data_IF_373653414225
#
_entry.id   IF_373653414225
#
_cell.length_a   1.000
_cell.length_b   1.000
_cell.length_c   1.000
_cell.angle_alpha   90.00
_cell.angle_beta   90.00
_cell.angle_gamma   90.00
#
_symmetry.space_group_name_H-M   'P 1'
#
loop_
_entity.id
_entity.type
_entity.pdbx_description
1 polymer ?
#
# COMPACT_ATOMS: atom_id res chain seq x y z
N UNK A 1 23.05 -2.58 5.01
CA UNK A 1 22.60 -2.40 6.32
C UNK A 1 21.15 -2.27 6.71
N UNK A 2 21.04 -2.48 8.28
CA UNK A 2 19.41 -2.36 8.76
C UNK A 2 18.86 -0.98 8.12
N UNK A 3 17.67 -1.12 7.87
CA UNK A 3 16.77 0.53 7.58
C UNK A 3 16.75 1.06 8.96
N UNK A 4 16.88 2.34 8.72
CA UNK A 4 17.11 3.19 9.54
C UNK A 4 15.59 3.60 9.57
N UNK A 5 15.52 4.31 11.15
CA UNK A 5 14.04 4.49 11.43
C UNK A 5 13.17 5.59 10.20
N UNK A 6 14.12 6.59 10.22
CA UNK A 6 14.20 8.06 9.95
C UNK A 6 13.85 7.40 8.35
N UNK A 7 14.37 6.96 7.92
CA UNK A 7 14.40 5.65 5.84
C UNK A 7 13.08 5.41 5.81
N UNK A 8 12.93 4.07 7.23
CA UNK A 8 11.77 3.73 6.63
C UNK A 8 10.54 4.81 7.01
N UNK A 9 10.47 5.65 7.55
CA UNK A 9 9.33 6.89 7.68
C UNK A 9 9.43 7.22 6.41
N UNK A 10 10.24 8.07 5.80
CA UNK A 10 10.29 8.62 4.09
C UNK A 10 9.92 7.70 3.44
N UNK A 11 10.30 6.24 3.43
CA UNK A 11 9.74 5.65 2.55
C UNK A 11 8.58 5.64 2.43
N UNK A 12 8.00 4.69 3.74
CA UNK A 12 6.07 4.72 3.80
C UNK A 12 5.48 5.85 3.51
N UNK A 13 6.19 7.38 3.78
CA UNK A 13 5.22 8.68 3.63
C UNK A 13 5.54 8.52 1.81
N UNK A 14 6.81 8.48 1.36
CA UNK A 14 6.52 8.64 -0.26
C UNK A 14 5.68 7.45 -1.00
N UNK A 15 5.54 6.47 -0.33
CA UNK A 15 4.56 4.96 -0.57
C UNK A 15 3.35 5.65 -0.49
N UNK A 16 3.04 5.81 0.59
CA UNK A 16 1.50 6.69 0.54
C UNK A 16 1.17 7.60 -0.05
N UNK A 17 2.15 8.51 -0.34
CA UNK A 17 2.07 9.26 -1.91
C UNK A 17 1.85 9.05 -2.47
N UNK A 18 2.21 8.01 -3.01
CA UNK A 18 2.35 7.41 -4.56
C UNK A 18 1.17 7.03 -4.57
N UNK A 19 0.77 6.01 -3.31
CA UNK A 19 -0.94 5.40 -3.64
C UNK A 19 -2.20 6.36 -3.63
N UNK A 20 -2.16 7.45 -2.91
CA UNK A 20 -2.75 8.66 -3.04
C UNK A 20 -3.18 9.09 -4.40
N UNK A 21 -1.47 9.32 -5.04
CA UNK A 21 -1.60 10.26 -6.79
C UNK A 21 -2.60 9.22 -7.62
N UNK A 22 -2.30 7.87 -7.12
CA UNK A 22 -2.56 6.80 -8.24
C UNK A 22 -4.25 6.51 -8.15
N UNK A 23 -4.39 6.61 -6.63
CA UNK A 23 -5.82 6.98 -6.81
C UNK A 23 -6.32 7.93 -7.10
N UNK A 24 -6.45 9.23 -6.72
CA UNK A 24 -7.25 9.97 -7.33
C UNK A 24 -7.02 10.93 -8.64
N UNK A 25 -5.80 9.94 -9.43
CA UNK A 25 -6.08 10.19 -10.55
C UNK A 25 -6.98 8.88 -11.69
N UNK A 26 -7.39 8.03 -10.95
CA UNK A 26 -8.72 7.17 -11.21
C UNK A 26 -10.22 7.69 -11.48
N UNK A 27 -10.69 6.94 -12.05
CA UNK A 27 -12.13 7.18 -12.33
C UNK A 27 -13.05 6.27 -10.96
N UNK A 28 -12.51 5.86 -10.09
CA UNK A 28 -13.04 5.70 -8.62
C UNK A 28 -13.68 6.69 -7.78
N UNK A 29 -14.90 6.06 -7.87
CA UNK A 29 -15.32 7.44 -6.83
C UNK A 29 -15.38 6.83 -5.19
N UNK A 30 -14.36 7.18 -4.81
CA UNK A 30 -12.94 6.94 -3.06
C UNK A 30 -12.97 7.99 -2.16
N UNK A 31 -13.01 7.71 -1.36
CA UNK A 31 -12.61 8.42 -0.05
C UNK A 31 -11.46 8.32 0.45
N UNK A 32 -10.71 9.05 0.42
CA UNK A 32 -8.89 9.07 0.99
C UNK A 32 -9.09 9.57 2.48
N UNK A 33 -8.53 8.79 3.35
CA UNK A 33 -8.22 9.20 4.63
C UNK A 33 -6.70 9.35 4.97
N UNK A 34 -5.91 9.96 5.35
CA UNK A 34 -4.42 9.69 5.80
C UNK A 34 -4.15 10.85 7.04
N UNK A 35 -3.86 10.28 7.69
CA UNK A 35 -3.14 10.23 9.36
C UNK A 35 -2.28 9.07 9.98
N UNK A 36 -1.90 10.21 10.67
CA UNK A 36 -0.63 9.56 11.63
C UNK A 36 -0.19 7.51 11.27
N UNK A 37 0.54 8.34 9.71
CA UNK A 37 0.96 7.18 9.22
C UNK A 37 0.32 5.94 8.39
N UNK A 38 -0.61 6.06 9.07
CA UNK A 38 -2.06 5.15 8.25
C UNK A 38 -2.86 6.13 7.50
N UNK A 39 -3.12 4.84 5.97
CA UNK A 39 -4.00 5.29 4.87
C UNK A 39 -5.21 4.58 4.33
N UNK A 40 -5.83 5.36 4.55
CA UNK A 40 -7.47 4.22 4.12
C UNK A 40 -8.18 4.81 3.12
N UNK A 41 -8.13 3.66 1.99
CA UNK A 41 -8.91 4.09 0.65
C UNK A 41 -10.46 3.35 1.13
N UNK A 42 -11.44 3.91 0.55
CA UNK A 42 -12.41 3.40 0.65
C UNK A 42 -13.37 3.59 -0.70
N UNK A 43 -13.84 2.75 -0.97
CA UNK A 43 -14.71 2.60 -2.43
C UNK A 43 -16.23 2.79 -1.94
N UNK A 44 -16.66 3.08 -3.14
CA UNK A 44 -18.37 3.57 -3.26
C UNK A 44 -19.15 2.40 -2.65
N UNK A 45 -18.57 1.33 -2.79
CA UNK A 45 -19.23 -0.32 -2.53
C UNK A 45 -19.02 -0.52 -0.60
N UNK A 46 -18.03 0.26 -0.19
CA UNK A 46 -18.16 0.26 0.97
C UNK A 46 -16.85 -0.38 1.86
N UNK A 47 -16.23 -1.47 1.08
CA UNK A 47 -14.94 -2.09 0.98
C UNK A 47 -14.10 -0.94 1.15
N UNK A 48 -13.10 -1.38 1.92
CA UNK A 48 -11.65 -1.12 2.52
C UNK A 48 -10.42 -1.54 1.92
N UNK A 49 -9.02 -0.58 1.33
CA UNK A 49 -7.96 -0.56 2.36
C UNK A 49 -7.32 -0.16 3.13
N UNK A 50 -6.65 -0.55 4.19
CA UNK A 50 -5.94 0.16 4.82
C UNK A 50 -4.33 -0.20 5.13
N UNK A 51 -3.52 0.86 4.60
CA UNK A 51 -2.28 0.56 4.60
C UNK A 51 -2.00 1.42 6.19
N UNK A 52 -1.09 0.75 7.12
CA UNK A 52 -0.08 1.29 8.18
C UNK A 52 1.04 0.58 8.19
N UNK A 53 1.65 1.76 8.99
CA UNK A 53 3.56 2.18 9.48
C UNK A 53 3.18 1.30 10.62
N UNK A 54 4.45 0.02 10.34
CA UNK A 54 4.22 -0.64 12.04
C UNK A 54 6.29 -0.62 12.10
N UNK A 55 6.04 0.36 12.85
CA UNK A 55 7.53 1.19 13.21
C UNK A 55 8.51 0.31 13.60
N UNK A 56 8.22 -0.63 14.78
CA UNK A 56 8.96 -1.78 15.38
C UNK A 56 9.50 -2.69 14.33
N UNK A 57 8.77 -2.98 13.59
CA UNK A 57 9.23 -4.06 12.48
C UNK A 57 9.96 -3.53 11.39
N UNK A 58 9.61 -1.95 11.30
CA UNK A 58 9.74 -1.62 9.91
C UNK A 58 8.97 -2.49 8.63
N UNK A 59 7.35 -2.31 8.48
CA UNK A 59 6.90 -3.29 7.63
C UNK A 59 5.81 -1.99 7.42
N UNK A 60 5.28 -2.00 6.13
CA UNK A 60 4.03 -1.88 5.68
C UNK A 60 3.13 -2.96 5.44
N UNK A 61 2.15 -2.46 6.89
CA UNK A 61 0.99 -3.74 6.48
C UNK A 61 -0.22 -3.07 5.32
N UNK A 62 -1.18 -3.85 4.77
CA UNK A 62 -2.28 -3.73 4.41
C UNK A 62 -3.35 -4.59 4.64
N UNK A 63 -4.31 -4.38 5.34
CA UNK A 63 -5.38 -4.81 5.37
C UNK A 63 -6.50 -4.62 3.99
N UNK A 64 -7.05 -5.67 3.51
CA UNK A 64 -8.09 -5.66 2.29
C UNK A 64 -9.26 -6.80 2.66
N UNK A 65 -9.90 -6.97 2.11
CA UNK A 65 -11.57 -7.90 2.29
C UNK A 65 -10.88 -9.37 2.15
N UNK A 66 -9.56 -9.21 1.44
CA UNK A 66 -9.03 -10.68 1.04
C UNK A 66 -8.13 -11.06 2.41
N UNK A 67 -7.94 -10.43 3.21
CA UNK A 67 -6.92 -10.65 4.07
C UNK A 67 -6.23 -9.43 4.67
N UNK A 68 -4.79 -9.64 5.69
CA UNK A 68 -3.90 -8.89 5.68
C UNK A 68 -2.92 -9.46 5.28
N UNK A 69 -1.88 -8.34 4.90
CA UNK A 69 -0.51 -8.44 4.56
C UNK A 69 0.55 -7.71 4.79
N UNK A 70 1.56 -8.04 4.84
CA UNK A 70 2.85 -7.22 5.70
C UNK A 70 4.12 -7.16 4.66
N UNK A 71 4.42 -6.03 4.28
CA UNK A 71 5.50 -5.97 3.26
C UNK A 71 6.61 -5.65 4.15
N UNK A 72 8.00 -5.98 3.74
CA UNK A 72 9.04 -5.39 4.06
C UNK A 72 9.88 -4.53 2.55
N UNK A 73 10.84 -3.56 2.79
CA UNK A 73 10.93 -2.82 1.74
C UNK A 73 12.96 -3.78 1.50
N UNK A 74 12.65 -3.90 0.34
CA UNK A 74 13.88 -4.58 0.04
C UNK A 74 15.17 -3.53 -0.74
N UNK A 75 15.83 -3.08 -0.14
CA UNK A 75 16.62 -1.91 -0.98
C UNK A 75 17.12 -2.18 -1.87
N UNK A 76 17.64 -4.06 -2.46
CA UNK A 76 18.04 -3.71 -3.53
C UNK A 76 17.22 -3.73 -5.08
N UNK A 77 15.97 -3.66 -4.39
CA UNK A 77 14.72 -3.67 -5.86
C UNK A 77 13.99 -2.35 -5.58
N UNK A 78 14.79 -1.55 -4.35
CA UNK A 78 13.80 -0.31 -3.86
C UNK A 78 11.92 -0.49 -4.40
N UNK A 79 11.74 -2.00 -3.60
CA UNK A 79 10.41 -2.02 -3.83
C UNK A 79 9.55 -2.75 -2.36
N UNK A 80 8.23 -2.56 -1.88
CA UNK A 80 7.75 -3.30 -0.78
C UNK A 80 7.79 -4.68 -1.59
N UNK A 81 7.96 -5.68 -0.47
CA UNK A 81 8.01 -7.13 -0.50
C UNK A 81 7.43 -8.02 0.12
N UNK A 82 6.31 -8.65 -0.01
CA UNK A 82 5.45 -9.13 0.75
C UNK A 82 5.78 -10.66 2.17
N UNK A 83 6.21 -10.33 3.44
CA UNK A 83 6.88 -11.60 3.71
C UNK A 83 6.61 -12.59 3.71
N UNK A 84 5.56 -13.24 2.95
CA UNK A 84 4.73 -14.98 2.97
C UNK A 84 4.68 -14.91 1.55
N UNK A 85 4.69 -14.37 0.13
CA UNK A 85 4.15 -14.75 -1.33
C UNK A 85 5.45 -14.01 -1.68
N UNK A 86 6.61 -13.29 -1.21
CA UNK A 86 7.24 -12.83 -2.33
C UNK A 86 6.37 -11.68 -3.37
N UNK A 87 5.47 -11.81 -3.35
CA UNK A 87 4.69 -10.15 -4.77
C UNK A 87 4.98 -9.09 -3.98
N UNK A 88 4.87 -8.36 -5.21
CA UNK A 88 5.29 -7.02 -4.75
C UNK A 88 4.19 -6.73 -4.75
N UNK A 89 4.39 -5.45 -3.25
CA UNK A 89 2.91 -4.58 -3.20
C UNK A 89 2.52 -3.71 -4.00
N UNK A 90 2.76 -3.41 -5.14
CA UNK A 90 2.26 -2.99 -6.83
C UNK A 90 0.96 -4.06 -7.41
N UNK A 91 1.46 -5.12 -7.80
CA UNK A 91 1.47 -6.27 -8.27
C UNK A 91 0.05 -6.75 -7.48
N UNK A 92 0.14 -6.90 -6.13
CA UNK A 92 -0.88 -7.13 -5.03
C UNK A 92 -1.84 -6.29 -5.31
N UNK A 93 -1.36 -4.97 -5.18
CA UNK A 93 -2.43 -4.28 -5.09
C UNK A 93 -3.51 -3.93 -6.63
N UNK A 94 -2.63 -4.18 -7.76
CA UNK A 94 -3.80 -4.09 -8.77
C UNK A 94 -4.61 -5.43 -8.82
N UNK A 95 -4.35 -6.69 -8.38
CA UNK A 95 -5.42 -7.61 -8.57
C UNK A 95 -6.17 -7.63 -6.95
N UNK A 96 -6.18 -6.94 -6.02
CA UNK A 96 -6.51 -6.79 -5.01
C UNK A 96 -7.83 -5.51 -5.79
N UNK A 97 -7.51 -4.58 -5.95
CA UNK A 97 -8.70 -3.22 -6.57
C UNK A 97 -9.44 -4.00 -7.58
N UNK A 98 -8.60 -4.70 -8.33
CA UNK A 98 -9.57 -5.24 -9.52
C UNK A 98 -11.23 -6.41 -8.82
N UNK A 99 -10.63 -6.86 -8.06
CA UNK A 99 -11.59 -7.38 -7.33
C UNK A 99 -12.37 -7.02 -6.52
N UNK A 100 -11.93 -5.75 -6.11
CA UNK A 100 -12.69 -4.67 -4.85
C UNK A 100 -13.55 -3.93 -5.60
N UNK A 101 -13.11 -3.13 -6.54
CA UNK A 101 -13.68 -2.06 -7.45
C UNK A 101 -14.04 -2.33 -9.10
N UNK A 102 -13.40 -3.63 -9.19
CA UNK A 102 -13.93 -3.78 -10.37
C UNK A 102 -12.82 -3.46 -11.85
N UNK A 103 -12.00 -1.92 -11.00
CA UNK A 103 -11.07 -1.60 -12.10
C UNK A 103 -9.48 -2.13 -11.87
N UNK A 104 -8.39 -2.05 -13.20
CA UNK A 104 -7.69 -1.96 -13.30
C UNK A 104 -6.45 -0.97 -13.02
N UNK A 105 -5.89 -0.22 -12.09
CA UNK A 105 -5.41 0.49 -11.77
C UNK A 105 -3.88 0.21 -12.17
N UNK A 106 -3.17 1.42 -12.39
CA UNK A 106 -1.22 0.24 -12.28
C UNK A 106 -0.74 1.04 -11.63
N UNK A 107 0.23 0.19 -10.46
CA UNK A 107 0.89 0.49 -9.83
C UNK A 107 2.41 0.37 -9.87
N UNK A 108 3.47 0.29 -11.39
CA UNK A 108 4.14 -0.02 -11.56
C UNK A 108 5.63 0.80 -10.78
N UNK A 109 4.84 1.95 -10.31
CA UNK A 109 5.75 3.03 -9.13
C UNK A 109 5.83 2.39 -7.81
N UNK A 110 5.48 1.67 -7.06
CA UNK A 110 5.69 0.75 -5.97
C UNK A 110 6.24 -0.24 -5.90
#
# INVERSE_FOLDING_TARGET
MSLTEARFHDLVDATQQTLEDVFDDSELDIDLESSAGVLTVKFENGSQLIFSRQEPLRQLWLAAVSGGFHFDYDEESERWMCDKSEEQLGEMLERIVEAQAGVKLDFEGL
#
